data_IF_517415214385
#
_entry.id   IF_517415214385
#
_cell.length_a   1.000
_cell.length_b   1.000
_cell.length_c   1.000
_cell.angle_alpha   90.00
_cell.angle_beta   90.00
_cell.angle_gamma   90.00
#
_symmetry.space_group_name_H-M   'P 1'
#
loop_
_entity.id
_entity.type
_entity.pdbx_description
1 polymer ?
#
# COMPACT_ATOMS: atom_id res chain seq x y z
N UNK A 1 6.45 14.55 -4.85
CA UNK A 1 7.64 15.76 -4.33
C UNK A 1 8.30 17.04 -4.62
N UNK A 2 8.92 17.44 -5.49
CA UNK A 2 9.31 18.28 -6.09
C UNK A 2 8.42 19.56 -5.59
N UNK A 3 7.70 19.08 -5.64
CA UNK A 3 6.24 20.18 -5.51
C UNK A 3 6.09 20.82 -4.18
N UNK A 4 6.24 19.99 -3.18
CA UNK A 4 6.30 20.34 -1.63
C UNK A 4 7.31 20.42 -1.46
N UNK A 5 8.57 20.11 -1.55
CA UNK A 5 10.23 20.82 -1.82
C UNK A 5 10.24 22.33 -2.27
N UNK A 6 9.77 23.07 -3.22
CA UNK A 6 9.47 23.80 -3.28
C UNK A 6 8.36 24.79 -2.88
N UNK A 7 7.19 24.36 -2.29
CA UNK A 7 6.56 25.23 -1.64
C UNK A 7 7.50 25.56 -0.14
N UNK A 8 8.45 24.70 0.59
CA UNK A 8 8.76 24.79 1.75
C UNK A 8 10.00 25.70 1.56
N UNK A 9 10.73 26.04 0.06
CA UNK A 9 11.77 26.82 -0.27
C UNK A 9 13.05 25.66 -0.06
N UNK A 10 12.80 24.57 -0.07
CA UNK A 10 14.28 23.79 0.11
C UNK A 10 14.18 22.55 -0.97
N UNK A 11 15.40 22.42 -1.16
CA UNK A 11 15.94 20.90 -2.08
C UNK A 11 14.98 19.90 -2.21
N UNK A 12 14.37 19.08 -3.47
CA UNK A 12 14.21 17.72 -3.07
C UNK A 12 15.10 17.28 -1.78
N UNK A 13 16.47 17.24 -2.48
CA UNK A 13 17.13 16.21 -1.22
C UNK A 13 16.90 16.61 0.44
N UNK A 14 17.10 17.95 0.46
CA UNK A 14 17.11 18.35 1.87
C UNK A 14 15.70 18.05 2.46
N UNK A 15 15.08 18.16 1.69
CA UNK A 15 13.21 18.09 2.16
C UNK A 15 13.25 16.00 2.68
N UNK A 16 13.89 15.60 1.72
CA UNK A 16 13.68 14.15 2.06
C UNK A 16 14.68 13.91 3.41
N UNK A 17 15.60 14.36 3.60
CA UNK A 17 16.65 14.56 4.56
C UNK A 17 15.28 14.62 6.25
N UNK A 18 14.64 15.98 6.09
CA UNK A 18 14.14 16.36 6.95
C UNK A 18 12.95 15.84 7.48
N UNK A 19 12.26 15.15 6.13
CA UNK A 19 11.44 13.86 6.58
C UNK A 19 11.96 12.70 7.24
N UNK A 20 12.84 11.98 6.40
CA UNK A 20 13.28 11.21 7.36
C UNK A 20 13.54 11.38 8.73
N UNK A 21 14.02 12.63 9.01
CA UNK A 21 14.44 12.54 10.28
C UNK A 21 13.07 12.66 11.51
N UNK A 22 11.89 13.36 10.89
CA UNK A 22 10.98 13.35 11.55
C UNK A 22 10.42 12.08 11.85
N UNK A 23 9.81 11.45 10.38
CA UNK A 23 9.55 10.43 10.44
C UNK A 23 10.05 8.73 10.36
N UNK A 24 11.47 8.47 10.31
CA UNK A 24 11.85 7.56 10.56
C UNK A 24 11.91 6.89 8.91
N UNK A 25 11.34 7.54 8.21
CA UNK A 25 11.57 7.08 6.66
C UNK A 25 11.56 7.69 5.55
N UNK A 26 11.91 7.77 4.39
CA UNK A 26 11.74 8.28 3.29
C UNK A 26 10.61 8.60 2.16
N UNK A 27 10.55 9.62 1.69
CA UNK A 27 9.30 10.04 1.14
C UNK A 27 8.69 9.18 0.32
N UNK A 28 9.56 8.55 -0.57
CA UNK A 28 9.46 7.32 -0.99
C UNK A 28 8.67 6.37 -0.59
N UNK A 29 9.52 5.90 0.01
CA UNK A 29 9.19 4.45 1.28
C UNK A 29 7.44 5.04 2.05
N UNK A 30 7.38 6.35 2.20
CA UNK A 30 6.23 6.33 2.95
C UNK A 30 4.93 6.57 2.25
N UNK A 31 5.23 7.01 0.56
CA UNK A 31 4.16 7.09 -0.20
C UNK A 31 4.04 5.40 -0.60
N UNK A 32 5.24 4.45 -0.85
CA UNK A 32 4.69 3.05 -1.28
C UNK A 32 4.18 2.54 -0.10
N UNK A 33 4.50 2.44 1.33
CA UNK A 33 3.44 2.21 2.13
C UNK A 33 1.98 2.76 2.00
N UNK A 34 1.32 3.56 1.42
CA UNK A 34 -0.03 4.50 2.12
C UNK A 34 -0.03 3.39 0.22
N UNK A 35 0.70 3.41 -0.36
CA UNK A 35 0.12 2.85 -2.26
C UNK A 35 -0.67 1.14 -1.65
N UNK A 36 0.37 1.04 -1.09
CA UNK A 36 0.20 -0.88 -0.68
C UNK A 36 -0.90 -0.46 0.71
N UNK A 37 -1.11 -0.20 1.59
CA UNK A 37 -2.17 0.18 2.75
C UNK A 37 -3.50 0.50 2.03
N UNK A 38 -3.94 1.03 0.72
CA UNK A 38 -4.72 1.76 -0.57
C UNK A 38 -4.94 0.47 -0.48
N UNK A 39 -4.00 -0.23 -1.32
CA UNK A 39 -4.18 -1.94 -2.12
C UNK A 39 -4.88 -2.92 -1.10
N UNK A 40 -4.50 -2.95 0.36
CA UNK A 40 -5.16 -3.43 1.31
C UNK A 40 -6.83 -3.43 1.24
N UNK A 41 -6.96 -2.33 1.62
CA UNK A 41 -8.21 -2.11 1.33
C UNK A 41 -8.93 -1.97 0.72
N UNK A 42 -8.68 -2.34 -0.83
CA UNK A 42 -9.20 -2.48 -1.73
C UNK A 42 -9.43 -3.93 -2.18
N UNK A 43 -8.54 -4.84 -1.40
CA UNK A 43 -8.82 -6.21 -1.69
C UNK A 43 -9.53 -6.61 -0.87
N UNK A 44 -9.83 -6.18 0.48
CA UNK A 44 -10.56 -6.50 1.24
C UNK A 44 -11.66 -6.09 1.10
N UNK A 45 -12.16 -4.97 0.90
CA UNK A 45 -13.64 -4.10 0.29
C UNK A 45 -14.30 -4.25 -0.94
N UNK A 46 -13.48 -5.09 -1.52
CA UNK A 46 -13.94 -5.04 -3.18
C UNK A 46 -13.01 -6.25 -3.94
N UNK A 47 -14.36 -6.75 -5.17
CA UNK A 47 -13.53 -7.76 -6.05
C UNK A 47 -12.45 -6.98 -7.33
N UNK A 48 -12.49 -5.96 -7.13
CA UNK A 48 -11.67 -5.42 -8.13
C UNK A 48 -10.31 -6.65 -8.80
N UNK A 49 -9.84 -6.75 -9.48
CA UNK A 49 -9.01 -7.75 -10.04
C UNK A 49 -7.62 -6.73 -10.06
N UNK A 50 -6.26 -7.72 -9.55
CA UNK A 50 -5.20 -7.29 -8.85
C UNK A 50 -4.63 -6.17 -10.30
N UNK A 51 -4.91 -6.07 -11.43
CA UNK A 51 -4.13 -4.87 -12.18
C UNK A 51 -4.93 -3.86 -12.10
N UNK A 52 -6.34 -3.71 -11.75
CA UNK A 52 -7.47 -2.52 -11.81
C UNK A 52 -6.59 -2.08 -10.43
N UNK A 53 -6.54 -2.68 -9.22
CA UNK A 53 -5.98 -2.15 -7.88
C UNK A 53 -4.58 -1.39 -8.31
N UNK A 54 -3.58 -2.39 -8.39
CA UNK A 54 -2.49 -1.67 -9.50
C UNK A 54 -2.56 -0.01 -9.99
N UNK A 55 -3.34 0.08 -10.92
CA UNK A 55 -3.72 1.26 -11.63
C UNK A 55 -4.41 2.16 -10.58
N UNK A 56 -5.54 1.70 -9.68
CA UNK A 56 -5.75 2.80 -8.88
C UNK A 56 -4.93 3.30 -7.84
N UNK A 57 -3.82 2.06 -7.44
CA UNK A 57 -3.10 2.93 -6.59
C UNK A 57 -1.98 3.52 -6.69
N UNK A 58 -1.97 3.73 -8.35
CA UNK A 58 -0.43 4.09 -8.55
C UNK A 58 1.21 3.82 -8.84
N UNK A 59 0.52 1.94 -9.02
CA UNK A 59 1.80 1.19 -9.35
C UNK A 59 2.07 1.05 -11.32
N UNK A 60 1.09 1.26 -11.64
CA UNK A 60 0.96 1.62 -13.29
C UNK A 60 0.77 0.10 -13.84
N UNK A 61 1.44 -1.11 -12.94
CA UNK A 61 1.49 -2.58 -13.35
C UNK A 61 0.93 -3.66 -12.49
N UNK A 62 0.07 -4.81 -12.63
CA UNK A 62 -0.23 -5.71 -11.44
C UNK A 62 1.24 -6.22 -11.24
N UNK A 63 2.45 -6.74 -11.82
CA UNK A 63 3.75 -7.29 -11.50
C UNK A 63 4.65 -6.01 -10.29
N UNK A 64 4.57 -4.78 -10.78
CA UNK A 64 4.78 -3.55 -9.81
C UNK A 64 4.31 -3.56 -8.30
N UNK A 65 2.89 -3.77 -8.49
CA UNK A 65 2.36 -4.18 -7.24
C UNK A 65 2.14 -5.39 -6.19
N UNK A 66 2.52 -6.78 -7.18
CA UNK A 66 2.66 -7.92 -6.65
C UNK A 66 4.14 -7.94 -6.11
N UNK A 67 5.25 -7.37 -6.62
CA UNK A 67 6.18 -7.17 -6.18
C UNK A 67 6.56 -6.57 -4.92
N UNK A 68 6.10 -5.93 -5.04
CA UNK A 68 6.50 -4.58 -3.74
C UNK A 68 5.33 -5.31 -2.71
N UNK A 69 3.97 -5.80 -2.68
CA UNK A 69 3.00 -6.17 -2.27
C UNK A 69 3.76 -7.06 -1.05
N UNK A 70 4.32 -8.06 -1.98
CA UNK A 70 5.13 -10.13 -1.28
C UNK A 70 6.27 -9.18 -0.20
N UNK A 71 7.07 -8.25 -0.87
CA UNK A 71 8.40 -7.56 -0.32
C UNK A 71 7.80 -6.99 0.72
N UNK A 72 7.13 -6.94 0.78
CA UNK A 72 6.48 -5.45 2.63
C UNK A 72 5.31 -6.20 3.40
N UNK A 73 4.63 -7.07 2.31
CA UNK A 73 3.52 -7.44 3.61
C UNK A 73 3.74 -9.22 3.89
N UNK A 74 4.92 -10.15 2.94
CA UNK A 74 5.09 -11.41 3.33
C UNK A 74 4.33 -12.28 2.40
N UNK A 75 3.00 -11.51 1.50
CA UNK A 75 2.37 -12.74 0.55
C UNK A 75 1.54 -12.34 -0.39
N UNK A 76 1.45 -12.66 -1.29
CA UNK A 76 0.71 -12.22 -2.85
C UNK A 76 -0.59 -11.39 -2.57
N UNK A 77 -0.73 -10.36 -3.17
CA UNK A 77 -2.19 -9.66 -2.84
C UNK A 77 -3.28 -10.81 -2.91
N UNK A 78 -3.38 -11.84 -4.23
CA UNK A 78 -4.38 -12.74 -4.27
C UNK A 78 -4.46 -13.46 -2.48
N UNK A 79 -3.73 -13.94 -1.94
CA UNK A 79 -3.32 -14.52 -0.93
C UNK A 79 -4.00 -13.53 -0.08
N UNK A 80 -3.25 -12.69 0.26
CA UNK A 80 -3.95 -11.76 1.27
C UNK A 80 -5.85 -11.26 1.41
N UNK A 81 -5.87 -11.60 0.20
CA UNK A 81 -7.47 -11.30 -0.06
C UNK A 81 -8.31 -12.58 0.30
N UNK A 82 -7.89 -13.63 0.37
CA UNK A 82 -8.25 -15.02 0.40
C UNK A 82 -7.98 -14.70 1.69
N UNK A 83 -7.23 -14.85 2.57
CA UNK A 83 -7.14 -15.30 4.09
C UNK A 83 -7.83 -14.02 4.55
N UNK A 84 -8.12 -13.08 4.34
CA UNK A 84 -8.86 -11.91 4.76
C UNK A 84 -10.58 -12.44 4.75
N UNK A 85 -10.64 -12.90 3.43
CA UNK A 85 -11.97 -13.40 3.29
C UNK A 85 -12.49 -14.66 4.42
N UNK A 86 -11.49 -15.29 4.74
CA UNK A 86 -11.80 -16.79 5.26
C UNK A 86 -11.52 -16.35 6.65
N UNK A 87 -10.73 -14.98 7.15
CA UNK A 87 -11.07 -14.82 8.67
C UNK A 87 -12.11 -14.31 8.41
N UNK A 88 -13.15 -13.34 7.59
CA UNK A 88 -14.19 -13.27 7.82
C UNK A 88 -15.19 -14.00 7.88
N UNK A 89 -15.30 -15.01 7.37
CA UNK A 89 -16.37 -15.98 7.14
C UNK A 89 -16.01 -17.16 8.35
N UNK A 90 -15.09 -17.19 8.61
CA UNK A 90 -14.99 -17.71 10.61
C UNK A 90 -15.29 -17.10 11.30
N UNK A 91 -15.05 -15.59 11.54
CA UNK A 91 -15.66 -14.94 12.51
C UNK A 91 -16.94 -15.09 12.12
N UNK A 92 -17.69 -14.93 11.11
CA UNK A 92 -19.39 -14.88 11.04
C UNK A 92 -19.57 -16.72 11.63
N UNK A 93 -19.00 -17.31 11.43
CA UNK A 93 -19.41 -18.85 11.90
C UNK A 93 -19.13 -18.71 12.92
N UNK A 94 -18.68 -18.45 13.46
CA UNK A 94 -18.12 -18.36 15.37
C UNK A 94 -19.34 -17.67 15.71
N UNK A 95 -20.13 -16.75 14.92
CA UNK A 95 -21.01 -15.50 15.84
C UNK A 95 -22.73 -16.19 15.81
N UNK A 96 -22.44 -17.08 14.87
CA UNK A 96 -23.75 -18.39 14.46
C UNK A 96 -23.70 -19.32 15.37
N UNK A 97 -22.42 -19.72 15.68
CA UNK A 97 -22.53 -20.57 16.45
C UNK A 97 -22.70 -20.41 18.30
#
# INVERSE_FOLDING_TARGET
MDVLARRALMSPRTFARRFKATTGTTPHAWLLGQRLSAAETLLEESDAPVEEIARLVGFGTAAGLREQFARRRGVSPRAYRQTFRRALTAGDDDRAA
#
